data_IF_365752637154
#
_entry.id   IF_365752637154
#
_cell.length_a   1.000
_cell.length_b   1.000
_cell.length_c   1.000
_cell.angle_alpha   90.00
_cell.angle_beta   90.00
_cell.angle_gamma   90.00
#
_symmetry.space_group_name_H-M   'P 1'
#
loop_
_entity.id
_entity.type
_entity.pdbx_description
1 polymer ?
#
# COMPACT_ATOMS: atom_id res chain seq x y z
N UNK A 1 20.10 69.92 -1.79
CA UNK A 1 19.01 68.95 -2.23
C UNK A 1 17.31 69.28 -1.72
N UNK A 2 17.68 69.92 -0.42
CA UNK A 2 16.00 70.25 0.38
C UNK A 2 14.95 70.74 -0.86
N UNK A 3 15.50 71.90 -1.60
CA UNK A 3 14.26 72.46 -2.10
C UNK A 3 13.20 71.90 -3.54
N UNK A 4 13.96 71.06 -4.08
CA UNK A 4 13.08 70.05 -5.27
C UNK A 4 12.03 69.50 -4.63
N UNK A 5 12.52 68.67 -2.97
CA UNK A 5 11.11 68.02 -2.44
C UNK A 5 10.05 68.73 -2.32
N UNK A 6 10.72 69.96 -2.25
CA UNK A 6 9.30 70.93 -1.37
C UNK A 6 8.43 71.70 -2.73
N UNK A 7 9.21 71.17 -3.77
CA UNK A 7 8.24 71.67 -5.44
C UNK A 7 7.53 70.28 -5.65
N UNK A 8 8.28 69.44 -5.41
CA UNK A 8 7.50 68.05 -5.95
C UNK A 8 6.29 67.92 -4.65
N UNK A 9 6.15 68.54 -3.65
CA UNK A 9 5.53 68.41 -2.97
C UNK A 9 4.02 69.29 -2.88
N UNK A 10 4.38 70.90 -3.62
CA UNK A 10 3.45 71.44 -3.78
C UNK A 10 2.88 70.96 -4.74
N UNK A 11 3.63 70.46 -5.81
CA UNK A 11 3.18 70.05 -7.16
C UNK A 11 1.96 68.97 -6.77
N UNK A 12 2.28 67.83 -5.81
CA UNK A 12 1.47 66.89 -5.90
C UNK A 12 0.00 67.62 -4.89
N UNK A 13 0.08 68.60 -3.78
CA UNK A 13 -1.05 69.11 -3.39
C UNK A 13 -1.59 69.69 -4.83
N UNK A 14 -1.23 70.36 -5.57
CA UNK A 14 -1.86 70.91 -6.62
C UNK A 14 -3.10 70.01 -7.35
N UNK A 15 -2.03 68.97 -7.82
CA UNK A 15 -2.92 67.61 -8.78
C UNK A 15 -4.34 67.27 -8.02
N UNK A 16 -3.86 66.63 -6.19
CA UNK A 16 -4.85 66.53 -5.33
C UNK A 16 -5.85 67.39 -5.50
N UNK A 17 -5.86 68.78 -5.09
CA UNK A 17 -7.05 69.55 -5.35
C UNK A 17 -7.67 70.00 -6.73
N UNK A 18 -7.35 69.53 -7.43
CA UNK A 18 -7.55 69.95 -9.05
C UNK A 18 -8.43 68.45 -9.35
N UNK A 19 -8.03 67.01 -8.94
CA UNK A 19 -8.91 65.77 -8.91
C UNK A 19 -10.04 66.21 -8.07
N UNK A 20 -9.92 66.58 -6.63
CA UNK A 20 -11.23 67.02 -6.10
C UNK A 20 -12.47 67.92 -6.22
N UNK A 21 -11.70 68.97 -7.31
CA UNK A 21 -12.69 69.94 -8.11
C UNK A 21 -13.67 68.95 -9.23
N UNK A 22 -13.09 68.18 -9.84
CA UNK A 22 -13.13 67.43 -10.83
C UNK A 22 -13.99 66.33 -10.28
N UNK A 23 -14.05 65.38 -9.27
CA UNK A 23 -14.92 64.64 -8.45
C UNK A 23 -16.17 65.35 -7.95
N UNK A 24 -16.46 66.37 -7.53
CA UNK A 24 -17.07 67.65 -7.18
C UNK A 24 -18.11 67.40 -8.50
N UNK A 25 -17.26 67.70 -9.86
CA UNK A 25 -18.07 67.93 -11.10
C UNK A 25 -18.89 66.69 -11.42
N UNK A 26 -18.44 65.81 -11.28
CA UNK A 26 -18.74 64.37 -12.26
C UNK A 26 -20.04 64.15 -11.39
N UNK A 27 -20.35 64.31 -9.47
CA UNK A 27 -21.08 64.30 -8.81
C UNK A 27 -22.53 65.53 -8.51
N UNK A 28 -22.16 66.62 -9.17
CA UNK A 28 -23.05 67.70 -10.17
C UNK A 28 -23.66 67.75 -11.22
N UNK A 29 -23.63 67.02 -12.38
CA UNK A 29 -24.44 66.29 -13.00
C UNK A 29 -25.63 65.71 -12.59
N UNK A 30 -26.49 66.65 -12.28
CA UNK A 30 -27.82 65.68 -12.51
C UNK A 30 -27.97 65.11 -13.52
N UNK A 31 -28.82 63.44 -13.61
CA UNK A 31 -29.29 63.14 -15.05
C UNK A 31 -30.11 63.90 -15.61
N UNK A 32 -30.78 64.91 -16.28
CA UNK A 32 -31.12 65.49 -16.71
C UNK A 32 -32.42 64.53 -17.63
N UNK A 33 -33.15 64.02 -16.95
CA UNK A 33 -34.47 63.32 -17.82
C UNK A 33 -34.90 64.00 -19.17
N UNK A 34 -34.35 63.13 -19.76
CA UNK A 34 -35.48 63.63 -21.27
C UNK A 34 -36.33 62.06 -21.70
N UNK A 35 -37.08 62.41 -21.30
CA UNK A 35 -38.41 61.11 -21.97
C UNK A 35 -38.19 61.61 -23.50
N UNK A 36 -37.94 60.06 -24.48
CA UNK A 36 -37.97 59.47 -25.46
C UNK A 36 -39.87 58.77 -25.52
N UNK A 37 -40.63 59.49 -26.50
CA UNK A 37 -41.00 58.73 -26.28
C UNK A 37 -41.61 57.01 -27.14
N UNK A 38 -42.20 56.41 -27.06
CA UNK A 38 -42.70 55.24 -27.24
C UNK A 38 -42.39 55.18 -28.94
N UNK A 39 -41.24 54.58 -29.67
CA UNK A 39 -41.16 53.79 -31.03
C UNK A 39 -41.44 52.70 -31.26
N UNK A 40 -42.43 52.02 -31.76
CA UNK A 40 -43.27 50.96 -32.26
C UNK A 40 -41.39 49.99 -32.18
N UNK A 41 -41.16 49.16 -31.05
CA UNK A 41 -40.24 48.08 -31.78
C UNK A 41 -41.40 46.54 -31.52
N UNK A 42 -41.39 46.15 -32.80
CA UNK A 42 -41.79 44.60 -33.10
C UNK A 42 -41.59 43.85 -32.28
N UNK A 43 -42.08 42.91 -31.46
CA UNK A 43 -41.80 41.73 -31.14
C UNK A 43 -40.32 41.27 -31.41
N UNK A 44 -39.75 40.79 -30.29
CA UNK A 44 -38.88 40.24 -30.52
C UNK A 44 -38.33 38.94 -31.32
N UNK A 45 -38.43 38.05 -32.39
CA UNK A 45 -38.06 36.47 -32.74
C UNK A 45 -37.63 35.73 -31.54
N UNK A 46 -38.15 34.35 -31.49
CA UNK A 46 -37.61 33.49 -30.27
C UNK A 46 -36.37 33.11 -30.54
N UNK A 47 -35.75 33.03 -29.26
CA UNK A 47 -34.17 32.87 -28.76
C UNK A 47 -33.84 32.06 -29.64
N UNK A 48 -33.15 32.29 -30.76
CA UNK A 48 -32.38 31.32 -31.38
C UNK A 48 -31.36 30.90 -30.78
N UNK A 49 -30.62 29.39 -30.96
CA UNK A 49 -29.96 28.99 -30.24
C UNK A 49 -28.37 29.42 -29.97
N UNK A 50 -27.69 30.01 -28.61
CA UNK A 50 -26.44 30.71 -28.32
C UNK A 50 -25.43 29.50 -29.13
N UNK A 51 -24.73 29.81 -29.82
CA UNK A 51 -23.75 29.33 -31.07
C UNK A 51 -22.77 29.75 -30.48
N UNK A 52 -22.73 31.22 -29.64
CA UNK A 52 -21.45 31.69 -29.35
C UNK A 52 -20.50 30.79 -28.16
N UNK A 53 -21.30 29.80 -27.58
CA UNK A 53 -20.52 28.69 -26.85
C UNK A 53 -19.91 27.92 -27.68
N UNK A 54 -20.23 27.16 -28.88
CA UNK A 54 -19.47 26.53 -30.04
C UNK A 54 -18.00 26.98 -30.78
N UNK A 55 -18.19 28.54 -30.54
CA UNK A 55 -17.04 29.11 -31.47
C UNK A 55 -16.22 30.19 -30.80
N UNK A 56 -16.56 30.21 -29.83
CA UNK A 56 -15.46 31.26 -28.69
C UNK A 56 -15.59 30.31 -27.62
N UNK A 57 -14.31 30.16 -27.97
CA UNK A 57 -13.32 28.91 -26.76
C UNK A 57 -12.65 30.30 -25.52
N UNK A 58 -13.59 30.95 -24.41
CA UNK A 58 -13.27 31.29 -23.36
C UNK A 58 -11.72 31.03 -22.52
N UNK A 59 -10.79 30.86 -23.71
CA UNK A 59 -9.36 30.16 -23.51
C UNK A 59 -9.34 30.64 -21.89
N UNK A 60 -9.47 31.31 -21.02
CA UNK A 60 -9.22 32.08 -20.13
C UNK A 60 -10.49 32.38 -18.95
N UNK A 61 -11.60 32.18 -19.48
CA UNK A 61 -12.92 33.03 -19.37
C UNK A 61 -14.04 32.00 -19.16
N UNK A 62 -14.50 31.81 -17.76
CA UNK A 62 -15.57 31.13 -18.10
C UNK A 62 -17.38 31.77 -17.90
N UNK A 63 -17.85 31.25 -18.93
CA UNK A 63 -19.01 32.14 -18.87
C UNK A 63 -19.88 31.91 -17.88
N UNK A 64 -19.86 30.56 -17.09
CA UNK A 64 -21.07 30.36 -15.95
C UNK A 64 -20.77 31.51 -14.74
N UNK A 65 -19.23 30.79 -14.17
CA UNK A 65 -19.09 31.97 -13.30
C UNK A 65 -18.83 33.09 -13.58
N UNK A 66 -18.79 33.68 -14.58
CA UNK A 66 -18.58 35.16 -15.68
C UNK A 66 -16.92 35.31 -14.69
N UNK A 67 -16.37 34.69 -15.24
CA UNK A 67 -14.64 35.33 -14.46
C UNK A 67 -13.81 34.95 -14.62
N UNK A 68 -12.34 34.65 -14.73
CA UNK A 68 -10.88 34.64 -14.86
C UNK A 68 -11.22 33.13 -14.20
N UNK A 69 -10.82 31.80 -15.76
CA UNK A 69 -10.87 30.50 -15.49
C UNK A 69 -9.62 30.39 -14.31
N UNK A 70 -10.00 30.05 -13.33
CA UNK A 70 -8.57 30.18 -12.19
C UNK A 70 -8.07 28.60 -12.08
N UNK A 71 -7.61 27.80 -12.78
CA UNK A 71 -7.57 26.36 -12.80
C UNK A 71 -8.40 25.11 -12.76
N UNK A 72 -8.22 24.80 -11.57
CA UNK A 72 -9.27 23.38 -11.00
C UNK A 72 -9.81 24.13 -10.25
N UNK A 73 -11.42 23.92 -10.23
CA UNK A 73 -12.26 24.37 -9.14
C UNK A 73 -12.07 23.04 -7.58
N UNK A 74 -11.99 22.29 -7.79
CA UNK A 74 -11.89 21.37 -7.36
C UNK A 74 -10.22 20.27 -7.34
N UNK A 75 -9.97 19.64 -5.90
CA UNK A 75 -8.56 19.61 -5.79
C UNK A 75 -8.56 17.92 -6.65
N UNK A 76 -7.64 17.92 -8.16
CA UNK A 76 -7.11 17.26 -8.93
C UNK A 76 -6.88 16.08 -8.48
N UNK A 77 -6.83 15.43 -6.96
CA UNK A 77 -6.56 14.37 -6.26
C UNK A 77 -7.70 13.64 -5.79
N UNK A 78 -8.83 14.32 -6.23
CA UNK A 78 -9.95 13.49 -5.71
C UNK A 78 -10.57 12.96 -6.70
N UNK A 79 -10.91 12.87 -7.40
CA UNK A 79 -10.83 11.83 -8.50
C UNK A 79 -9.64 10.87 -9.02
N UNK A 80 -8.46 10.67 -8.23
CA UNK A 80 -7.77 9.87 -8.46
C UNK A 80 -8.08 8.38 -7.98
N UNK A 81 -8.37 7.21 -8.91
CA UNK A 81 -8.35 5.60 -8.43
C UNK A 81 -7.12 5.14 -7.62
N UNK A 82 -5.88 5.85 -8.02
CA UNK A 82 -4.91 5.37 -7.56
C UNK A 82 -4.02 6.67 -6.42
N UNK A 83 -3.67 6.38 -5.07
CA UNK A 83 -2.89 6.96 -4.50
C UNK A 83 -1.48 7.55 -5.19
N UNK A 84 -1.33 8.77 -4.98
CA UNK A 84 -0.83 9.89 -5.34
C UNK A 84 1.04 9.34 -4.63
N UNK A 85 1.87 9.37 -5.45
CA UNK A 85 3.66 8.93 -4.80
C UNK A 85 4.13 9.15 -3.56
N UNK A 86 3.51 10.98 -3.62
CA UNK A 86 3.71 12.01 -1.86
C UNK A 86 2.36 11.08 -1.15
N UNK A 87 1.56 10.68 -1.17
CA UNK A 87 0.60 9.70 0.03
C UNK A 87 1.75 8.16 0.12
N UNK A 88 1.91 7.44 -1.19
CA UNK A 88 2.86 6.36 -0.45
C UNK A 88 3.98 6.64 -0.10
N UNK A 89 4.49 7.44 -0.10
CA UNK A 89 6.13 7.96 0.79
C UNK A 89 5.08 8.43 1.89
N UNK A 90 3.99 9.41 2.34
CA UNK A 90 4.12 9.21 3.34
C UNK A 90 3.52 8.45 4.51
N UNK A 91 2.69 7.05 3.55
CA UNK A 91 2.78 5.56 4.14
C UNK A 91 4.14 5.32 4.57
N UNK A 92 4.96 5.16 3.91
CA UNK A 92 5.84 4.47 4.06
C UNK A 92 7.01 5.24 4.81
N UNK A 93 6.87 6.40 5.03
CA UNK A 93 7.26 7.25 6.36
C UNK A 93 6.51 6.71 7.58
N UNK A 94 5.78 6.91 7.58
CA UNK A 94 4.70 6.70 8.81
C UNK A 94 5.25 5.34 9.29
N UNK A 95 5.42 4.16 8.27
CA UNK A 95 5.74 2.71 8.79
C UNK A 95 7.26 2.38 9.23
N UNK A 96 7.97 3.08 8.43
CA UNK A 96 9.36 2.84 8.74
C UNK A 96 9.48 4.07 10.59
N UNK A 97 8.86 5.14 11.13
CA UNK A 97 8.96 5.51 11.92
C UNK A 97 8.49 5.00 12.86
N UNK A 98 6.78 3.86 12.85
CA UNK A 98 6.27 3.22 13.78
C UNK A 98 7.33 2.24 13.84
N UNK A 99 7.88 0.93 12.78
CA UNK A 99 9.10 0.37 13.09
C UNK A 99 10.16 0.98 14.08
N UNK A 100 10.90 1.93 13.89
CA UNK A 100 11.42 2.43 14.52
C UNK A 100 11.55 2.48 15.96
N UNK A 101 10.35 2.88 16.37
CA UNK A 101 9.21 3.10 17.21
C UNK A 101 9.85 2.06 18.65
N UNK A 102 8.56 1.29 17.58
CA UNK A 102 8.91 -0.61 18.29
C UNK A 102 10.05 -0.99 18.59
N UNK A 103 11.08 -0.61 17.94
CA UNK A 103 12.75 -0.94 17.59
C UNK A 103 13.35 -0.39 19.15
N UNK A 104 12.80 1.14 19.29
CA UNK A 104 12.96 2.13 20.47
C UNK A 104 12.77 1.10 21.71
N UNK A 105 11.46 0.50 21.50
CA UNK A 105 10.46 0.65 22.85
C UNK A 105 10.91 -0.91 23.03
N UNK A 106 11.29 -1.79 22.29
CA UNK A 106 11.85 -2.96 22.34
C UNK A 106 13.49 -2.26 23.12
N UNK A 107 13.74 -2.42 23.92
CA UNK A 107 14.90 -1.78 25.33
C UNK A 107 15.44 -2.94 24.91
N UNK A 108 16.26 -3.75 23.74
CA UNK A 108 17.11 -4.78 23.93
C UNK A 108 18.66 -4.13 23.74
N UNK A 109 18.99 -3.58 24.90
CA UNK A 109 19.93 -3.03 25.16
C UNK A 109 21.25 -3.65 23.93
N UNK A 110 21.97 -2.69 23.61
CA UNK A 110 22.86 -2.96 22.68
C UNK A 110 23.54 -4.20 22.95
N UNK A 111 23.21 -5.73 22.00
CA UNK A 111 23.97 -6.87 22.45
C UNK A 111 25.31 -6.63 22.34
N UNK A 112 26.28 -6.64 23.43
CA UNK A 112 27.99 -6.57 22.76
C UNK A 112 28.19 -7.47 22.30
N UNK A 113 27.98 -8.78 21.91
CA UNK A 113 28.47 -10.19 21.49
C UNK A 113 27.93 -10.04 20.17
N UNK A 114 26.47 -9.23 19.67
CA UNK A 114 26.84 -9.11 18.52
C UNK A 114 27.17 -7.74 17.86
N UNK A 115 27.45 -6.77 18.68
CA UNK A 115 28.54 -5.99 18.03
C UNK A 115 30.04 -6.24 17.78
N UNK A 116 30.55 -7.34 18.47
CA UNK A 116 31.55 -7.63 18.48
C UNK A 116 32.43 -8.14 17.12
N UNK A 117 33.43 -7.75 16.88
CA UNK A 117 34.08 -8.34 15.46
C UNK A 117 34.28 -9.53 14.87
N UNK A 118 33.55 -9.98 13.93
CA UNK A 118 33.24 -11.58 14.00
C UNK A 118 34.50 -12.31 13.58
N UNK A 119 34.55 -13.26 13.50
CA UNK A 119 36.22 -14.04 13.12
C UNK A 119 36.36 -13.71 11.44
N UNK A 120 37.16 -13.79 11.14
CA UNK A 120 37.79 -13.74 9.79
C UNK A 120 36.98 -14.23 8.56
N UNK A 121 36.90 -15.68 8.50
CA UNK A 121 35.79 -16.50 7.93
C UNK A 121 34.29 -16.39 8.29
N UNK A 122 33.91 -15.61 8.57
CA UNK A 122 32.64 -15.69 9.01
C UNK A 122 31.74 -15.44 7.66
N UNK A 123 32.85 -14.06 6.77
CA UNK A 123 31.34 -14.12 5.67
C UNK A 123 31.72 -15.31 4.56
N UNK A 124 33.26 -16.12 4.42
CA UNK A 124 33.42 -17.12 3.71
C UNK A 124 32.77 -18.13 4.06
N UNK A 125 32.19 -18.28 5.34
CA UNK A 125 31.82 -19.15 6.11
C UNK A 125 29.62 -19.24 5.43
N UNK A 126 29.38 -17.76 5.72
CA UNK A 126 28.08 -17.36 5.51
C UNK A 126 28.05 -17.84 3.81
N UNK A 127 29.07 -17.09 3.03
CA UNK A 127 28.67 -17.48 1.43
C UNK A 127 28.71 -19.40 1.22
N UNK A 128 29.82 -19.96 1.92
CA UNK A 128 29.96 -21.21 1.68
C UNK A 128 28.79 -21.90 1.91
N UNK A 129 28.07 -21.69 3.34
CA UNK A 129 26.88 -21.93 2.98
C UNK A 129 25.89 -22.42 2.63
N UNK A 130 25.48 -20.53 2.03
CA UNK A 130 24.86 -20.13 0.55
C UNK A 130 24.38 -21.03 -0.52
N UNK A 131 26.23 -21.55 -0.88
CA UNK A 131 26.26 -22.51 -2.14
C UNK A 131 26.30 -23.97 -1.18
N UNK A 132 26.51 -24.30 -0.01
CA UNK A 132 26.25 -25.50 0.10
C UNK A 132 24.88 -25.94 0.42
N UNK A 133 23.94 -25.10 0.51
CA UNK A 133 22.31 -25.25 0.79
C UNK A 133 21.37 -26.08 -0.17
N UNK A 134 22.32 -26.11 -1.38
CA UNK A 134 21.35 -26.77 -2.23
C UNK A 134 22.08 -28.24 -2.32
N UNK A 135 23.02 -28.02 -2.14
CA UNK A 135 23.67 -29.74 -1.90
C UNK A 135 23.52 -30.53 -0.43
N UNK A 136 23.55 -29.82 0.43
CA UNK A 136 22.78 -30.30 1.67
C UNK A 136 21.31 -31.07 1.54
N UNK A 137 21.03 -30.09 0.75
CA UNK A 137 19.31 -30.79 0.85
C UNK A 137 19.41 -32.21 0.17
N UNK A 138 20.02 -32.25 -1.22
CA UNK A 138 20.45 -33.28 -1.74
C UNK A 138 21.41 -34.63 -1.38
N UNK A 139 21.97 -33.85 -0.03
CA UNK A 139 22.99 -34.98 0.69
C UNK A 139 21.76 -35.84 1.60
N UNK A 140 21.16 -34.80 2.79
CA UNK A 140 20.07 -35.74 3.43
C UNK A 140 18.94 -36.02 3.02
N UNK A 141 18.69 -35.69 1.77
CA UNK A 141 18.08 -36.87 0.87
C UNK A 141 18.92 -38.10 0.37
N UNK A 142 20.02 -38.26 -0.26
CA UNK A 142 20.38 -39.28 -0.32
C UNK A 142 20.75 -40.02 0.79
N UNK A 143 21.14 -39.64 2.03
CA UNK A 143 21.76 -40.30 3.30
C UNK A 143 20.16 -40.83 3.75
N UNK A 144 18.84 -40.30 3.72
CA UNK A 144 18.22 -40.85 3.91
C UNK A 144 17.10 -41.93 3.24
N UNK A 145 17.49 -42.13 1.81
CA UNK A 145 17.26 -42.94 0.90
C UNK A 145 18.47 -44.64 1.53
N UNK A 146 19.66 -44.08 1.50
CA UNK A 146 20.74 -45.20 1.91
C UNK A 146 19.97 -45.62 2.93
N UNK A 147 19.50 -45.01 4.51
CA UNK A 147 19.30 -45.72 5.85
C UNK A 147 17.98 -46.00 5.09
N UNK A 148 17.29 -46.23 4.00
CA UNK A 148 15.75 -46.58 4.09
C UNK A 148 16.37 -48.13 3.28
N UNK A 149 17.50 -48.08 2.45
CA UNK A 149 17.46 -49.10 1.81
C UNK A 149 18.83 -50.33 2.89
N UNK A 150 19.04 -49.54 3.61
CA UNK A 150 19.73 -50.27 4.90
C UNK A 150 18.85 -50.98 6.04
N UNK A 151 17.85 -50.47 6.05
CA UNK A 151 16.61 -50.91 6.84
C UNK A 151 15.71 -51.95 6.36
N UNK A 152 15.49 -51.43 5.04
CA UNK A 152 14.83 -52.55 4.26
C UNK A 152 15.86 -53.80 3.86
N UNK A 153 17.00 -53.85 3.43
CA UNK A 153 17.62 -54.78 2.92
C UNK A 153 17.88 -55.58 4.66
N UNK A 154 18.48 -54.88 5.58
CA UNK A 154 18.27 -55.23 7.11
C UNK A 154 17.13 -56.45 7.39
N UNK A 155 16.12 -55.55 7.04
CA UNK A 155 14.62 -56.52 6.95
C UNK A 155 14.58 -57.69 6.20
N UNK A 156 14.67 -57.57 5.19
CA UNK A 156 14.67 -58.36 3.94
C UNK A 156 15.42 -59.90 4.34
N UNK A 157 16.85 -59.23 4.91
CA UNK A 157 17.62 -60.42 5.23
C UNK A 157 17.11 -61.21 6.82
N UNK A 158 16.62 -60.47 7.52
CA UNK A 158 16.15 -61.18 8.95
C UNK A 158 14.96 -61.36 8.49
N UNK A 159 13.83 -61.20 7.25
CA UNK A 159 12.97 -61.93 7.22
C UNK A 159 12.99 -63.48 6.29
N UNK A 160 14.73 -63.41 5.35
CA UNK A 160 14.35 -64.10 4.79
C UNK A 160 14.96 -65.29 5.71
N UNK A 161 16.20 -65.07 6.83
CA UNK A 161 16.22 -66.04 7.74
C UNK A 161 15.50 -66.81 8.57
N UNK A 162 14.28 -65.91 9.02
CA UNK A 162 12.99 -66.47 9.85
C UNK A 162 12.31 -67.24 8.37
N UNK A 163 12.46 -67.27 7.02
CA UNK A 163 11.55 -68.09 6.16
C UNK A 163 12.09 -69.06 6.34
N UNK A 164 13.53 -69.09 6.49
CA UNK A 164 13.91 -70.12 6.60
C UNK A 164 14.36 -71.68 7.38
N UNK A 165 13.76 -70.32 9.21
CA UNK A 165 13.43 -70.75 10.09
C UNK A 165 12.37 -71.04 10.77
N UNK A 166 11.08 -70.86 9.82
CA UNK A 166 10.05 -71.03 10.15
C UNK A 166 9.45 -72.82 10.29
N UNK A 167 10.76 -73.86 9.92
CA UNK A 167 10.51 -74.86 9.67
C UNK A 167 10.56 -75.70 11.28
N UNK A 168 11.31 -74.73 12.14
CA UNK A 168 11.63 -75.35 13.40
C UNK A 168 11.48 -74.22 14.56
N UNK A 169 10.45 -74.06 15.51
CA UNK A 169 10.54 -73.33 16.64
C UNK A 169 10.42 -72.23 17.13
N UNK A 170 9.37 -72.15 17.98
CA UNK A 170 8.98 -70.86 18.67
C UNK A 170 10.28 -69.98 19.38
N UNK A 171 9.68 -68.73 19.68
CA UNK A 171 11.23 -68.07 19.99
C UNK A 171 10.62 -66.25 20.00
N UNK A 172 9.79 -65.96 21.18
CA UNK A 172 9.74 -64.82 21.42
C UNK A 172 10.99 -64.12 22.20
N UNK A 173 11.24 -63.20 21.25
CA UNK A 173 12.01 -62.16 21.71
C UNK A 173 12.30 -60.59 20.64
N UNK A 174 12.01 -59.34 21.53
CA UNK A 174 12.94 -58.33 21.13
C UNK A 174 13.17 -57.59 19.89
N UNK A 175 12.18 -56.43 19.13
CA UNK A 175 12.35 -55.93 18.25
C UNK A 175 11.39 -55.37 17.84
N UNK A 176 10.56 -53.99 18.71
CA UNK A 176 9.43 -53.38 18.29
C UNK A 176 9.80 -52.80 16.64
N UNK A 177 9.32 -53.21 15.98
CA UNK A 177 9.63 -53.07 14.28
C UNK A 177 8.80 -51.72 14.25
N UNK A 178 9.97 -50.45 13.75
CA UNK A 178 9.83 -49.21 13.96
C UNK A 178 8.97 -49.18 12.81
N UNK A 179 8.73 -49.49 11.96
CA UNK A 179 7.89 -50.10 11.01
C UNK A 179 5.98 -50.35 11.46
N UNK A 180 6.00 -51.31 12.52
CA UNK A 180 4.47 -51.26 13.18
C UNK A 180 4.27 -49.83 13.84
N UNK A 181 5.33 -49.46 14.00
CA UNK A 181 5.04 -48.19 15.02
C UNK A 181 4.49 -46.86 14.12
N UNK A 182 5.22 -46.83 13.10
CA UNK A 182 4.94 -45.48 11.67
C UNK A 182 3.49 -46.32 11.04
N UNK A 183 2.96 -47.29 11.03
CA UNK A 183 1.75 -47.59 10.39
C UNK A 183 0.68 -47.69 12.05
N UNK A 184 1.35 -47.63 13.12
CA UNK A 184 0.11 -48.02 14.16
C UNK A 184 -0.40 -46.16 14.29
N UNK A 185 1.19 -45.18 13.71
CA UNK A 185 0.90 -43.75 13.58
C UNK A 185 -0.34 -43.95 12.50
N UNK A 186 -0.02 -43.83 11.50
CA UNK A 186 -1.19 -43.87 10.67
C UNK A 186 -2.19 -43.94 10.52
N UNK A 187 -2.60 -45.33 11.20
CA UNK A 187 -4.06 -45.70 11.53
C UNK A 187 -4.53 -44.66 12.63
N UNK A 188 -3.69 -44.46 13.57
CA UNK A 188 -4.39 -43.45 14.73
C UNK A 188 -4.62 -42.03 14.08
N UNK A 189 -3.86 -41.63 13.22
CA UNK A 189 -4.05 -40.46 12.46
C UNK A 189 -5.32 -40.44 11.35
N UNK A 190 -5.55 -41.36 11.04
CA UNK A 190 -7.19 -41.92 10.14
C UNK A 190 -8.26 -42.10 11.07
N UNK A 191 -8.09 -42.84 12.08
CA UNK A 191 -8.86 -43.36 13.21
C UNK A 191 -9.34 -41.49 13.82
N UNK A 192 -8.19 -40.63 13.97
CA UNK A 192 -8.72 -39.20 15.03
C UNK A 192 -9.52 -38.41 13.77
N UNK A 193 -9.12 -38.26 12.52
CA UNK A 193 -9.81 -37.84 11.58
C UNK A 193 -11.19 -38.67 11.21
N UNK A 194 -11.52 -39.41 11.32
CA UNK A 194 -12.62 -39.72 11.12
C UNK A 194 -13.72 -39.96 12.95
N UNK A 195 -12.70 -39.56 13.75
CA UNK A 195 -14.04 -39.23 14.83
C UNK A 195 -14.04 -37.85 14.75
N UNK A 196 -13.28 -37.02 14.16
CA UNK A 196 -13.65 -35.39 14.21
C UNK A 196 -14.79 -35.39 13.47
N UNK A 197 -14.79 -36.24 12.45
CA UNK A 197 -15.69 -35.75 11.59
C UNK A 197 -17.03 -36.51 11.98
N UNK A 198 -17.18 -37.52 12.84
CA UNK A 198 -18.19 -37.99 13.59
C UNK A 198 -19.18 -37.02 14.51
N UNK A 199 -17.85 -36.37 15.17
CA UNK A 199 -18.28 -35.25 16.65
C UNK A 199 -18.65 -33.91 15.59
N UNK A 200 -18.22 -33.35 14.14
CA UNK A 200 -18.87 -32.52 13.57
C UNK A 200 -20.46 -32.55 13.29
N UNK A 201 -20.72 -33.61 12.96
CA UNK A 201 -21.87 -34.25 12.33
C UNK A 201 -23.01 -34.48 13.72
N UNK A 202 -22.59 -34.67 14.98
CA UNK A 202 -23.10 -35.11 16.19
C UNK A 202 -23.35 -33.82 16.89
N UNK A 203 -22.30 -32.34 16.64
CA UNK A 203 -22.83 -31.44 17.05
C UNK A 203 -23.42 -30.34 16.13
N UNK A 204 -23.57 -30.81 15.11
CA UNK A 204 -24.45 -29.93 13.82
C UNK A 204 -25.92 -30.72 14.20
N UNK A 205 -26.06 -31.85 15.13
CA UNK A 205 -27.18 -32.73 14.95
C UNK A 205 -27.74 -32.13 16.18
N UNK A 206 -26.61 -31.88 17.43
CA UNK A 206 -26.85 -31.45 18.80
C UNK A 206 -27.69 -29.84 18.54
N UNK A 207 -26.90 -28.88 18.00
CA UNK A 207 -27.17 -27.96 17.48
C UNK A 207 -28.34 -27.44 16.42
N UNK A 208 -29.19 -28.24 16.21
CA UNK A 208 -30.44 -28.02 15.54
C UNK A 208 -32.06 -28.19 16.49
#
# INVERSE_FOLDING_TARGET
MSSSHLNLSAAADDRKARLAKLKNLKRKQPGDEIVAPESERAASPPPEPDVSRLHLSGRNYDPETRGPKLGFEQDPTLNLEKPTLEEQAAEVEAEVKQKAAEEAQDDKGIDLFKLQPKKPNWDLKRELDKKMEVLNVRTDNAIARLVRDRITGAQKAASKTKSADVAEGDGEAAGMDGVALVEGLRVREREEAEEERREREEEAALGA
#
